data_IF_118748242220
#
_entry.id   IF_118748242220
#
_cell.length_a   1.000
_cell.length_b   1.000
_cell.length_c   1.000
_cell.angle_alpha   90.00
_cell.angle_beta   90.00
_cell.angle_gamma   90.00
#
_symmetry.space_group_name_H-M   'P 1'
#
loop_
_entity.id
_entity.type
_entity.pdbx_description
1 polymer ?
#
# COMPACT_ATOMS: atom_id res chain seq x y z
N UNK A 1 8.70 -68.13 -16.02
CA UNK A 1 7.35 -67.34 -15.90
C UNK A 1 8.23 -65.95 -15.43
N UNK A 2 7.50 -64.71 -16.56
CA UNK A 2 8.67 -63.55 -15.99
C UNK A 2 8.30 -62.68 -14.42
N UNK A 3 8.77 -62.48 -13.80
CA UNK A 3 9.16 -61.34 -12.88
C UNK A 3 8.86 -60.26 -13.61
N UNK A 4 7.75 -59.61 -13.12
CA UNK A 4 7.76 -57.94 -13.11
C UNK A 4 7.76 -57.14 -12.22
N UNK A 5 8.82 -56.80 -12.13
CA UNK A 5 9.33 -55.96 -11.21
C UNK A 5 9.27 -54.17 -11.28
N UNK A 6 7.58 -53.98 -10.50
CA UNK A 6 7.14 -52.45 -10.94
C UNK A 6 8.23 -51.12 -10.32
N UNK A 7 8.99 -50.78 -10.59
CA UNK A 7 10.02 -49.68 -10.25
C UNK A 7 9.03 -48.45 -9.66
N UNK A 8 9.50 -48.12 -8.65
CA UNK A 8 8.73 -46.52 -8.21
C UNK A 8 9.64 -45.55 -8.72
N UNK A 9 9.29 -44.48 -9.48
CA UNK A 9 9.85 -43.34 -9.88
C UNK A 9 9.44 -41.78 -8.88
N UNK A 10 10.39 -41.98 -8.26
CA UNK A 10 9.87 -40.43 -7.10
C UNK A 10 10.54 -39.47 -7.88
N UNK A 11 9.33 -38.60 -8.25
CA UNK A 11 9.56 -36.98 -8.55
C UNK A 11 9.55 -36.11 -8.16
N UNK A 12 10.88 -35.27 -7.36
CA UNK A 12 10.60 -34.54 -7.10
C UNK A 12 9.94 -33.56 -7.40
N UNK A 13 9.16 -32.74 -6.73
CA UNK A 13 8.50 -31.73 -7.22
C UNK A 13 9.48 -30.03 -7.23
N UNK A 14 9.60 -29.77 -7.80
CA UNK A 14 10.28 -28.13 -7.55
C UNK A 14 9.61 -27.05 -6.66
N UNK A 15 9.69 -26.69 -5.88
CA UNK A 15 9.18 -26.16 -5.26
C UNK A 15 9.05 -24.59 -5.74
N UNK A 16 8.29 -24.14 -6.74
CA UNK A 16 8.00 -22.92 -7.42
C UNK A 16 7.92 -21.61 -6.53
N UNK A 17 8.88 -20.87 -6.65
CA UNK A 17 9.19 -19.68 -5.70
C UNK A 17 8.37 -18.69 -6.58
N UNK A 18 6.74 -18.86 -6.30
CA UNK A 18 5.77 -17.65 -6.78
C UNK A 18 5.21 -17.26 -5.72
N UNK A 19 4.97 -15.78 -4.96
CA UNK A 19 4.73 -14.82 -6.05
C UNK A 19 6.17 -12.82 -5.18
N UNK A 20 6.56 -12.66 -5.55
CA UNK A 20 6.90 -11.38 -4.64
C UNK A 20 6.85 -10.04 -6.13
N UNK A 21 5.62 -10.25 -6.22
CA UNK A 21 5.00 -9.48 -6.95
C UNK A 21 3.74 -9.06 -6.24
N UNK A 22 3.47 -8.36 -4.85
CA UNK A 22 2.35 -7.51 -4.42
C UNK A 22 2.01 -6.26 -5.96
N UNK A 23 0.91 -6.36 -6.50
CA UNK A 23 0.32 -5.28 -6.85
C UNK A 23 0.79 -4.38 -6.57
N UNK A 24 1.99 -3.59 -7.30
CA UNK A 24 1.59 -2.07 -7.08
C UNK A 24 0.71 -1.59 -7.56
N UNK A 25 -0.65 -1.64 -6.65
CA UNK A 25 -1.76 -0.49 -6.75
C UNK A 25 -1.68 0.53 -7.54
N UNK A 26 -1.68 0.63 -8.67
CA UNK A 26 -1.43 2.19 -9.48
C UNK A 26 -3.45 2.09 -9.81
N UNK A 27 -3.59 2.70 -9.05
CA UNK A 27 -4.99 3.43 -8.59
C UNK A 27 -4.71 4.34 -10.09
N UNK A 28 -5.05 3.77 -11.18
CA UNK A 28 -5.86 4.79 -12.24
C UNK A 28 -6.88 5.84 -12.24
N UNK A 29 -7.00 6.14 -10.81
CA UNK A 29 -7.75 7.55 -10.05
C UNK A 29 -7.27 7.80 -8.20
N UNK A 30 -6.14 7.16 -8.49
CA UNK A 30 -5.17 8.02 -6.79
C UNK A 30 -5.64 7.26 -5.72
N UNK A 31 -4.47 7.59 -5.00
CA UNK A 31 -4.72 6.70 -3.59
C UNK A 31 -6.25 6.78 -2.67
N UNK A 32 -6.99 5.74 -2.36
CA UNK A 32 -8.14 5.66 -1.89
C UNK A 32 -7.90 5.88 -0.49
N UNK A 33 -8.84 5.85 0.72
CA UNK A 33 -8.85 6.10 2.07
C UNK A 33 -7.88 4.72 2.39
N UNK A 34 -7.42 4.26 3.31
CA UNK A 34 -6.69 2.76 3.55
C UNK A 34 -5.59 3.16 4.30
N UNK A 35 -5.10 1.96 4.74
CA UNK A 35 -3.18 1.96 4.81
C UNK A 35 -2.47 1.58 3.63
N UNK A 36 -1.28 1.99 3.45
CA UNK A 36 -0.42 1.70 2.77
C UNK A 36 1.22 2.23 3.24
N UNK A 37 1.56 0.78 2.68
CA UNK A 37 3.35 0.34 2.90
C UNK A 37 3.79 1.20 1.71
N UNK A 38 4.99 2.11 2.38
CA UNK A 38 5.50 3.18 1.77
C UNK A 38 7.35 2.64 0.98
N UNK A 39 7.97 2.71 -0.30
CA UNK A 39 7.30 3.18 -1.49
C UNK A 39 6.22 2.00 -1.48
N UNK A 40 6.26 0.45 -1.36
CA UNK A 40 5.54 -0.46 -2.27
C UNK A 40 4.36 -0.54 -2.51
N UNK A 41 3.35 0.19 -2.06
CA UNK A 41 2.02 0.47 -2.50
C UNK A 41 1.50 1.75 -2.84
N UNK A 42 2.27 3.14 -1.68
CA UNK A 42 1.94 4.26 -2.13
C UNK A 42 3.92 4.75 -2.44
N UNK A 43 4.06 5.15 -3.23
CA UNK A 43 5.41 5.86 -3.99
C UNK A 43 5.87 6.70 -3.00
N UNK A 44 6.98 7.31 -2.68
CA UNK A 44 7.63 8.94 -2.21
C UNK A 44 7.11 9.84 -2.89
N UNK A 45 6.48 10.97 -2.36
CA UNK A 45 6.27 12.51 -3.17
C UNK A 45 5.27 12.86 -2.16
N UNK A 46 5.04 14.31 -3.18
CA UNK A 46 3.83 15.13 -2.01
C UNK A 46 2.79 14.78 -2.86
N UNK A 47 1.68 14.25 -1.63
CA UNK A 47 0.17 14.11 -2.19
C UNK A 47 -0.42 15.08 -1.63
N UNK A 48 -1.99 15.15 -2.75
CA UNK A 48 -3.31 16.44 -2.05
C UNK A 48 -4.31 15.48 -1.96
N UNK A 49 -4.98 15.29 -0.99
CA UNK A 49 -6.42 15.06 -1.17
C UNK A 49 -7.64 16.06 -0.71
N UNK A 50 -8.32 15.90 -0.61
CA UNK A 50 -9.92 16.99 -0.48
C UNK A 50 -10.77 15.64 0.70
N UNK A 51 -11.44 16.89 1.43
CA UNK A 51 -12.82 16.03 2.49
C UNK A 51 -13.53 15.70 1.42
N UNK A 52 -14.26 13.92 1.72
CA UNK A 52 -15.20 13.47 0.64
C UNK A 52 -16.42 14.41 0.56
N UNK A 53 -17.33 14.76 -0.51
CA UNK A 53 -18.26 15.19 -0.32
C UNK A 53 -19.71 14.21 0.05
N UNK A 54 -20.47 15.33 1.37
CA UNK A 54 -21.08 14.31 1.76
C UNK A 54 -21.08 14.12 3.09
N UNK A 55 -19.64 14.12 3.46
CA UNK A 55 -19.32 13.14 4.69
C UNK A 55 -19.23 14.57 5.89
N UNK A 56 -20.30 15.13 6.18
CA UNK A 56 -20.05 16.57 7.11
C UNK A 56 -19.70 16.13 8.73
N UNK A 57 -19.35 14.74 8.90
CA UNK A 57 -18.78 14.50 10.13
C UNK A 57 -17.63 14.23 9.70
N UNK A 58 -16.72 13.61 8.96
CA UNK A 58 -15.83 13.04 8.60
C UNK A 58 -14.05 13.95 8.39
N UNK A 59 -14.08 14.79 9.14
CA UNK A 59 -12.49 15.09 8.19
C UNK A 59 -11.73 14.61 7.77
N UNK A 60 -11.10 15.14 6.33
CA UNK A 60 -10.34 14.40 5.62
C UNK A 60 -8.55 14.45 6.59
N UNK A 61 -7.82 12.84 7.11
CA UNK A 61 -7.36 12.88 7.73
C UNK A 61 -6.02 12.34 7.26
N UNK A 62 -4.88 12.36 7.52
CA UNK A 62 -3.65 11.48 7.29
C UNK A 62 -2.37 11.45 8.43
N UNK A 63 -1.83 10.54 8.62
CA UNK A 63 -1.00 10.10 9.45
C UNK A 63 0.69 9.33 8.77
N UNK A 64 1.90 9.77 8.54
CA UNK A 64 2.77 8.81 8.04
C UNK A 64 3.28 8.63 9.99
N UNK A 65 4.53 7.44 9.13
CA UNK A 65 5.22 6.85 10.55
C UNK A 65 6.37 6.10 9.27
N UNK A 66 7.38 6.05 10.68
CA UNK A 66 8.79 4.89 10.31
C UNK A 66 8.19 3.68 10.42
N UNK A 67 8.63 2.63 10.03
CA UNK A 67 9.26 1.22 10.05
C UNK A 67 8.79 1.06 11.85
N UNK A 68 9.71 1.36 12.12
CA UNK A 68 9.51 0.94 13.69
C UNK A 68 8.29 1.99 14.14
N UNK A 69 7.29 2.53 13.91
CA UNK A 69 6.35 2.59 14.26
C UNK A 69 6.43 4.16 14.85
N UNK A 70 7.37 5.15 14.82
CA UNK A 70 7.13 6.46 15.38
C UNK A 70 6.17 6.81 14.33
N UNK A 71 5.32 8.11 15.06
CA UNK A 71 4.87 9.20 14.27
C UNK A 71 5.53 9.75 13.69
N UNK A 72 5.70 10.50 12.84
CA UNK A 72 6.28 11.46 11.49
C UNK A 72 5.07 12.83 11.61
N UNK A 73 4.27 12.53 11.06
CA UNK A 73 3.49 13.39 10.58
C UNK A 73 1.94 13.31 10.85
N UNK A 74 0.94 13.72 11.04
CA UNK A 74 -0.51 13.75 11.14
C UNK A 74 -0.87 15.26 10.80
N UNK A 75 -2.41 15.34 10.06
CA UNK A 75 -2.69 16.25 9.52
C UNK A 75 -4.72 16.04 9.52
N UNK A 76 -5.35 16.97 9.38
CA UNK A 76 -6.27 16.97 9.21
C UNK A 76 -7.16 17.95 9.08
N UNK A 77 -8.26 18.06 7.82
CA UNK A 77 -9.04 19.35 7.28
C UNK A 77 -10.07 18.74 6.56
N UNK A 78 -11.51 20.07 6.66
CA UNK A 78 -12.11 20.05 5.88
C UNK A 78 -12.55 20.45 4.25
N UNK A 79 -11.06 20.80 4.00
CA UNK A 79 -11.24 21.14 2.79
C UNK A 79 -9.57 20.74 1.85
N UNK A 80 -8.72 21.25 1.99
CA UNK A 80 -7.39 19.99 0.90
C UNK A 80 -6.68 20.31 1.90
N UNK A 81 -5.98 18.69 1.91
CA UNK A 81 -4.95 18.67 2.86
C UNK A 81 -3.64 17.84 2.43
N UNK A 82 -2.68 18.54 2.16
CA UNK A 82 -1.34 17.92 1.50
C UNK A 82 -0.64 16.76 2.33
N UNK A 83 0.03 16.40 1.93
CA UNK A 83 0.96 15.46 2.65
C UNK A 83 2.48 14.98 1.87
N UNK A 84 3.54 15.09 2.72
CA UNK A 84 5.07 14.86 2.39
C UNK A 84 5.36 13.53 2.89
N UNK A 85 5.10 12.61 1.95
CA UNK A 85 5.84 11.43 1.95
C UNK A 85 7.28 10.86 1.75
N UNK A 86 8.24 11.30 2.34
CA UNK A 86 9.93 11.55 2.16
C UNK A 86 10.60 10.13 2.93
N UNK A 87 11.45 10.06 1.73
CA UNK A 87 12.61 8.98 1.69
C UNK A 87 13.44 9.72 2.66
N UNK A 88 14.03 8.42 3.54
CA UNK A 88 14.08 6.94 3.87
C UNK A 88 12.75 7.24 4.67
N UNK A 89 12.14 8.23 5.78
CA UNK A 89 11.55 7.67 6.97
C UNK A 89 10.21 7.37 6.86
N UNK A 90 9.43 7.47 5.85
CA UNK A 90 8.02 7.20 5.78
C UNK A 90 7.94 6.11 5.23
N UNK A 91 7.54 4.58 6.06
CA UNK A 91 7.19 3.35 5.69
C UNK A 91 6.23 3.14 5.44
N UNK A 92 5.15 4.02 6.33
CA UNK A 92 3.55 3.74 6.13
C UNK A 92 2.86 5.12 6.24
N UNK A 93 1.57 5.27 5.14
CA UNK A 93 0.49 5.84 5.56
C UNK A 93 -0.58 5.13 5.69
N UNK A 94 -1.54 6.26 6.53
CA UNK A 94 -3.00 5.90 6.64
C UNK A 94 -3.75 7.39 6.59
N UNK A 95 -5.03 6.63 6.19
CA UNK A 95 -5.73 8.24 5.60
C UNK A 95 -6.75 7.58 5.55
N UNK A 96 -8.12 8.08 6.27
CA UNK A 96 -9.51 8.38 6.10
C UNK A 96 -10.34 9.35 6.13
N UNK A 97 -11.81 9.17 5.61
CA UNK A 97 -12.40 10.83 5.08
C UNK A 97 -12.13 11.18 4.09
N UNK A 98 -11.07 10.88 3.10
CA UNK A 98 -10.69 11.37 1.92
C UNK A 98 -11.07 10.97 0.83
N UNK A 99 -11.27 12.03 -0.52
CA UNK A 99 -10.94 11.51 -1.80
C UNK A 99 -9.31 10.84 -2.03
N UNK A 100 -9.68 9.93 -3.24
CA UNK A 100 -8.58 9.46 -3.43
C UNK A 100 -6.92 10.85 -3.68
N UNK A 101 -6.14 10.02 -2.77
CA UNK A 101 -4.90 11.25 -2.66
C UNK A 101 -4.25 11.22 -4.35
N UNK A 102 -3.54 12.11 -5.03
CA UNK A 102 -3.18 12.22 -6.43
C UNK A 102 -1.83 12.62 -5.87
N UNK A 103 -0.73 12.39 -6.65
CA UNK A 103 0.60 12.49 -6.58
C UNK A 103 0.52 14.00 -7.82
N UNK A 104 1.61 15.01 -6.57
CA UNK A 104 1.87 16.15 -7.42
C UNK A 104 3.50 15.80 -8.35
N UNK A 105 3.10 16.05 -9.27
CA UNK A 105 4.62 15.66 -10.17
C UNK A 105 6.08 16.27 -9.15
#
# INVERSE_FOLDING_TARGET
MRLVLVRAVSTMAPLIIACLACPAAHADGGYGPGSYAVPGQLPYGTYVARTKPGVYSAACTFTTWTGDGKLIASDSGLHTVIAQVQAPAVAKFFTHGCTPWVKMG
#
